data_IF_197672277444
#
_entry.id   IF_197672277444
#
_cell.length_a   1.000
_cell.length_b   1.000
_cell.length_c   1.000
_cell.angle_alpha   90.00
_cell.angle_beta   90.00
_cell.angle_gamma   90.00
#
_symmetry.space_group_name_H-M   'P 1'
#
loop_
_entity.id
_entity.type
_entity.pdbx_description
1 polymer ?
#
# COMPACT_ATOMS: atom_id res chain seq x y z
N UNK A 1 17.61 23.35 -28.09
CA UNK A 1 18.77 22.81 -27.13
C UNK A 1 18.20 21.51 -26.95
N UNK A 2 19.11 20.10 -27.11
CA UNK A 2 18.07 18.61 -26.94
C UNK A 2 18.17 18.42 -25.43
N UNK A 3 16.92 18.84 -25.02
CA UNK A 3 16.32 18.51 -23.52
C UNK A 3 16.58 16.69 -23.72
N UNK A 4 17.33 16.10 -23.69
CA UNK A 4 16.95 14.85 -23.36
C UNK A 4 17.77 14.50 -21.81
N UNK A 5 16.20 14.04 -21.10
CA UNK A 5 16.68 13.69 -20.52
C UNK A 5 16.49 12.19 -19.70
N UNK A 6 17.85 11.49 -19.01
CA UNK A 6 18.04 10.71 -19.05
C UNK A 6 17.27 9.56 -18.86
N UNK A 7 16.26 9.79 -18.23
CA UNK A 7 15.36 9.28 -17.91
C UNK A 7 14.09 8.51 -19.27
N UNK A 8 13.77 9.56 -19.69
CA UNK A 8 13.41 9.03 -20.97
C UNK A 8 14.00 8.25 -22.13
N UNK A 9 14.63 9.06 -21.87
CA UNK A 9 16.39 7.70 -22.84
C UNK A 9 16.36 6.31 -22.30
N UNK A 10 15.75 5.37 -21.09
CA UNK A 10 16.17 4.60 -20.61
C UNK A 10 15.58 3.44 -21.62
N UNK A 11 15.69 2.54 -21.34
CA UNK A 11 15.34 1.36 -22.27
C UNK A 11 14.57 0.67 -21.51
N UNK A 12 14.58 0.69 -20.29
CA UNK A 12 13.41 0.06 -19.32
C UNK A 12 12.06 1.48 -19.11
N UNK A 13 12.12 2.75 -19.80
CA UNK A 13 11.28 3.95 -19.25
C UNK A 13 9.36 3.03 -19.36
N UNK A 14 9.69 2.18 -20.09
CA UNK A 14 8.21 1.25 -20.09
C UNK A 14 7.77 1.04 -19.27
N UNK A 15 8.92 -0.16 -18.69
CA UNK A 15 8.95 -0.94 -17.99
C UNK A 15 8.37 -0.06 -16.50
N UNK A 16 8.95 0.75 -16.28
CA UNK A 16 8.21 1.71 -15.07
C UNK A 16 6.54 2.17 -14.86
N UNK A 17 6.30 2.25 -15.82
CA UNK A 17 4.78 2.42 -16.15
C UNK A 17 3.71 1.22 -16.37
N UNK A 18 4.51 0.11 -16.76
CA UNK A 18 4.18 -1.26 -16.36
C UNK A 18 4.23 -1.81 -15.20
N UNK A 19 5.00 -1.47 -14.33
CA UNK A 19 5.38 -1.87 -12.85
C UNK A 19 4.78 -1.45 -11.98
N UNK A 20 3.98 0.20 -12.14
CA UNK A 20 2.99 1.01 -12.02
C UNK A 20 1.27 0.52 -11.80
N UNK A 21 1.24 -0.38 -13.07
CA UNK A 21 0.44 -0.32 -13.41
C UNK A 21 0.11 -2.23 -12.34
N UNK A 22 1.11 -2.81 -12.83
CA UNK A 22 0.90 -4.37 -12.16
C UNK A 22 0.59 -3.94 -10.53
N UNK A 23 1.74 -2.73 -9.76
CA UNK A 23 1.46 -2.65 -8.57
C UNK A 23 0.23 -2.09 -8.56
N UNK A 24 -0.54 -1.16 -8.96
CA UNK A 24 -1.88 -0.91 -8.46
C UNK A 24 -3.08 -1.32 -9.04
N UNK A 25 -3.10 -2.55 -9.97
CA UNK A 25 -4.04 -3.52 -10.37
C UNK A 25 -3.90 -4.81 -9.07
N UNK A 26 -2.93 -5.32 -8.72
CA UNK A 26 -2.66 -5.86 -7.65
C UNK A 26 -3.16 -5.67 -6.61
N UNK A 27 -3.28 -4.44 -6.34
CA UNK A 27 -3.57 -3.56 -4.93
C UNK A 27 -5.06 -3.45 -4.77
N UNK A 28 -5.53 -3.04 -6.32
CA UNK A 28 -7.06 -2.88 -6.41
C UNK A 28 -7.58 -4.16 -6.07
N UNK A 29 -7.29 -5.49 -6.63
CA UNK A 29 -7.90 -6.64 -6.75
C UNK A 29 -8.00 -7.24 -5.22
N UNK A 30 -6.85 -6.92 -4.96
CA UNK A 30 -6.75 -7.45 -2.96
C UNK A 30 -7.67 -7.18 -2.20
N UNK A 31 -7.67 -5.37 -2.56
CA UNK A 31 -8.55 -4.83 -1.64
C UNK A 31 -10.31 -5.65 -1.60
N UNK A 32 -10.45 -5.53 -2.95
CA UNK A 32 -11.83 -6.33 -3.60
C UNK A 32 -12.29 -7.54 -2.67
N UNK A 33 -10.88 -8.63 -3.24
CA UNK A 33 -10.98 -9.60 -2.58
C UNK A 33 -11.06 -9.80 -0.89
N UNK A 34 -10.43 -8.84 -0.26
CA UNK A 34 -10.52 -8.72 0.95
C UNK A 34 -12.20 -8.38 1.87
N UNK A 35 -12.75 -7.33 0.62
CA UNK A 35 -14.26 -7.01 0.85
C UNK A 35 -15.18 -7.74 0.38
N UNK A 36 -14.83 -8.57 -0.39
CA UNK A 36 -15.67 -9.83 -0.81
C UNK A 36 -15.77 -10.92 0.34
N UNK A 37 -14.93 -11.09 0.98
CA UNK A 37 -14.18 -12.21 1.57
C UNK A 37 -15.02 -12.15 3.38
N UNK A 38 -15.61 -10.43 3.74
CA UNK A 38 -15.61 -9.95 4.66
C UNK A 38 -17.02 -9.28 4.22
N UNK A 39 -17.92 -9.38 3.91
CA UNK A 39 -19.55 -8.64 3.60
C UNK A 39 -19.89 -8.03 5.09
N UNK A 40 -20.40 -7.17 4.67
CA UNK A 40 -20.73 -6.12 5.99
C UNK A 40 -22.17 -7.08 6.62
N UNK A 41 -22.33 -8.04 7.39
CA UNK A 41 -23.71 -8.11 7.71
C UNK A 41 -24.86 -7.82 8.19
N UNK A 42 -26.09 -7.87 7.51
CA UNK A 42 -27.24 -7.02 7.84
C UNK A 42 -27.33 -7.19 9.70
N UNK A 43 -27.82 -8.36 10.09
CA UNK A 43 -27.85 -8.50 11.45
C UNK A 43 -27.18 -9.38 12.31
N UNK A 44 -26.46 -9.32 13.31
CA UNK A 44 -25.78 -9.92 14.35
C UNK A 44 -24.45 -9.96 13.55
N UNK A 45 -23.45 -9.39 14.07
CA UNK A 45 -21.68 -9.35 14.01
C UNK A 45 -21.27 -10.82 14.02
N UNK A 46 -20.06 -10.91 13.58
CA UNK A 46 -19.27 -11.80 13.05
C UNK A 46 -17.62 -11.33 13.70
N UNK A 47 -17.27 -12.26 14.39
CA UNK A 47 -16.06 -12.57 14.61
C UNK A 47 -15.29 -13.85 14.46
N UNK A 48 -14.22 -13.55 13.27
CA UNK A 48 -13.57 -14.58 12.48
C UNK A 48 -11.96 -14.71 12.47
N UNK A 49 -11.05 -15.91 12.27
CA UNK A 49 -9.84 -16.17 12.66
C UNK A 49 -9.52 -16.62 11.05
N UNK A 50 -8.96 -15.72 10.60
CA UNK A 50 -8.19 -15.71 9.21
C UNK A 50 -6.80 -15.55 8.38
N UNK A 51 -6.48 -16.46 8.68
CA UNK A 51 -4.48 -16.16 8.41
C UNK A 51 -4.46 -15.81 6.69
N UNK A 52 -4.94 -16.03 5.98
CA UNK A 52 -4.50 -16.53 5.02
C UNK A 52 -4.99 -14.76 4.38
N UNK A 53 -6.54 -14.01 4.63
CA UNK A 53 -7.01 -12.84 4.61
C UNK A 53 -6.15 -12.14 5.45
N UNK A 54 -5.26 -12.10 6.56
CA UNK A 54 -4.18 -11.25 6.89
C UNK A 54 -2.91 -11.23 6.22
N UNK A 55 -2.82 -12.58 5.52
CA UNK A 55 -1.44 -12.44 4.66
C UNK A 55 -1.97 -11.69 3.08
N UNK A 56 -3.26 -11.94 2.67
CA UNK A 56 -3.50 -10.92 1.50
C UNK A 56 -3.35 -9.48 2.20
N UNK A 57 -3.53 -8.98 3.16
CA UNK A 57 -3.72 -7.47 3.46
C UNK A 57 -2.39 -6.88 3.82
N UNK A 58 -1.31 -7.83 4.10
CA UNK A 58 0.41 -7.82 4.46
C UNK A 58 0.93 -7.52 3.48
N UNK A 59 0.63 -8.75 2.15
CA UNK A 59 0.94 -8.03 0.97
C UNK A 59 0.34 -7.25 0.23
N UNK A 60 -0.90 -6.55 0.38
CA UNK A 60 -1.30 -5.77 -0.34
C UNK A 60 -0.48 -4.44 0.49
N UNK A 61 -0.39 -3.84 1.88
CA UNK A 61 0.30 -2.87 2.25
C UNK A 61 1.48 -2.91 1.93
N UNK A 62 2.11 -4.25 1.79
CA UNK A 62 3.76 -3.83 1.24
C UNK A 62 3.74 -3.53 -0.32
N UNK A 63 2.96 -3.43 -1.60
CA UNK A 63 2.50 -3.42 -2.77
C UNK A 63 2.39 -1.94 -2.90
N UNK A 64 1.31 -1.17 -1.71
CA UNK A 64 1.26 -0.06 -1.66
C UNK A 64 2.48 0.68 -1.46
N UNK A 65 3.28 0.28 -0.70
CA UNK A 65 4.66 0.71 -0.18
C UNK A 65 5.68 0.81 -1.23
N UNK A 66 5.73 -0.53 -2.07
CA UNK A 66 6.61 0.02 -3.40
C UNK A 66 5.90 0.80 -4.85
N UNK A 67 4.95 0.74 -4.29
CA UNK A 67 4.21 1.75 -5.42
C UNK A 67 4.13 3.41 -4.49
N UNK A 68 4.71 3.67 -3.47
CA UNK A 68 5.16 4.80 -2.82
C UNK A 68 6.26 5.18 -3.22
N UNK A 69 7.27 4.26 -3.19
CA UNK A 69 8.70 4.37 -3.10
C UNK A 69 9.10 4.89 -4.75
N UNK A 70 8.02 4.65 -5.89
CA UNK A 70 8.27 5.05 -7.17
C UNK A 70 7.82 6.27 -7.72
N UNK A 71 6.41 6.71 -6.83
CA UNK A 71 6.17 7.86 -6.71
C UNK A 71 6.44 8.65 -5.91
N UNK A 72 7.13 8.81 -4.62
CA UNK A 72 7.79 9.70 -3.67
C UNK A 72 8.82 10.62 -4.22
N UNK A 73 9.13 11.54 -4.04
CA UNK A 73 10.55 12.05 -4.55
C UNK A 73 11.62 12.30 -3.67
N UNK A 74 12.30 11.36 -3.85
CA UNK A 74 13.46 11.29 -2.61
C UNK A 74 14.24 12.47 -2.07
N UNK A 75 14.29 12.79 -1.01
CA UNK A 75 14.68 14.06 -0.44
C UNK A 75 16.35 13.84 -0.37
N UNK A 76 16.75 12.73 -0.01
CA UNK A 76 17.96 12.21 0.41
C UNK A 76 18.61 11.13 -0.53
N UNK A 77 20.21 10.66 -0.87
CA UNK A 77 20.08 9.69 -1.04
C UNK A 77 19.96 8.28 -0.38
N UNK A 78 20.13 6.97 -0.95
CA UNK A 78 20.04 6.21 0.13
C UNK A 78 21.34 5.07 0.34
N UNK A 79 21.75 4.93 1.42
CA UNK A 79 22.78 4.04 2.05
C UNK A 79 23.13 3.48 0.34
N UNK A 80 24.51 3.83 -0.09
CA UNK A 80 25.68 3.29 -0.92
C UNK A 80 25.10 3.34 -2.09
N UNK A 81 23.53 4.40 -2.76
CA UNK A 81 23.75 5.23 -3.31
C UNK A 81 24.78 6.34 -4.30
N UNK A 82 24.62 6.28 -6.22
CA UNK A 82 25.70 6.98 -6.14
C UNK A 82 24.87 8.04 -6.58
N UNK A 83 25.45 9.29 -6.69
CA UNK A 83 25.03 10.97 -7.09
C UNK A 83 24.57 10.70 -8.59
N UNK A 84 24.68 10.05 -9.56
CA UNK A 84 24.28 9.33 -10.62
C UNK A 84 22.83 8.80 -10.52
N UNK A 85 22.92 7.90 -9.96
CA UNK A 85 21.63 6.87 -9.47
C UNK A 85 20.74 7.33 -8.54
N UNK A 86 20.96 8.51 -7.61
CA UNK A 86 20.23 9.24 -6.92
C UNK A 86 19.79 10.01 -8.20
N UNK A 87 20.24 10.91 -8.80
CA UNK A 87 19.32 11.75 -10.18
C UNK A 87 18.38 11.04 -10.85
N UNK A 88 18.98 10.34 -11.29
CA UNK A 88 18.25 9.10 -12.19
C UNK A 88 16.81 8.88 -11.40
N UNK A 89 16.72 8.62 -10.29
CA UNK A 89 15.85 8.23 -9.45
C UNK A 89 14.75 9.76 -9.13
N UNK A 90 15.63 10.76 -8.67
CA UNK A 90 14.50 12.10 -8.95
C UNK A 90 14.32 12.54 -10.19
N UNK A 91 14.64 12.28 -11.00
CA UNK A 91 14.15 12.55 -12.33
C UNK A 91 13.29 11.69 -12.82
N UNK A 92 13.32 10.39 -12.99
CA UNK A 92 12.18 9.58 -13.01
C UNK A 92 10.97 9.57 -12.02
N UNK A 93 11.13 10.10 -11.18
CA UNK A 93 9.96 10.15 -9.86
C UNK A 93 9.14 11.53 -10.22
N UNK A 94 9.55 12.46 -11.07
CA UNK A 94 8.75 14.07 -11.18
C UNK A 94 8.62 13.93 -12.08
N UNK A 95 9.30 12.84 -12.84
CA UNK A 95 8.25 12.87 -14.82
C UNK A 95 7.11 12.19 -15.08
N UNK A 96 7.22 10.86 -13.90
CA UNK A 96 6.19 9.70 -13.84
C UNK A 96 5.12 10.79 -12.73
N UNK A 97 5.10 11.11 -12.10
CA UNK A 97 4.19 12.48 -11.31
C UNK A 97 3.83 13.11 -11.99
N UNK A 98 4.52 13.73 -12.85
CA UNK A 98 3.65 14.66 -14.26
C UNK A 98 3.25 14.22 -15.54
N UNK A 99 3.93 13.10 -16.06
CA UNK A 99 2.54 12.39 -16.75
C UNK A 99 1.41 11.58 -16.22
N UNK A 100 1.87 11.59 -14.87
CA UNK A 100 -0.13 10.77 -14.57
C UNK A 100 -0.81 11.88 -13.82
N UNK A 101 -0.21 13.58 -14.12
CA UNK A 101 -0.93 14.70 -13.42
C UNK A 101 -1.48 14.19 -12.08
N UNK A 102 -1.13 13.43 -10.75
CA UNK A 102 -1.10 12.54 -9.75
C UNK A 102 -1.29 13.69 -8.34
N UNK A 103 -2.60 13.55 -7.64
CA UNK A 103 -2.67 14.65 -6.69
C UNK A 103 -2.02 13.48 -5.43
N UNK A 104 -1.61 14.34 -4.14
CA UNK A 104 -0.92 13.59 -3.57
C UNK A 104 -1.34 12.50 -2.94
N UNK A 105 -1.37 10.81 -2.84
CA UNK A 105 -1.78 10.02 -2.20
C UNK A 105 -2.07 10.14 -0.82
N UNK A 106 -3.14 10.21 -0.68
CA UNK A 106 -3.39 10.33 1.27
C UNK A 106 -3.12 9.38 1.67
N UNK A 107 -3.27 7.77 1.75
CA UNK A 107 -3.45 6.38 2.24
C UNK A 107 -2.24 5.43 2.03
N UNK A 108 -1.92 5.73 0.80
CA UNK A 108 -0.91 4.90 -0.15
C UNK A 108 0.57 5.51 0.43
N UNK A 109 0.76 7.15 0.64
CA UNK A 109 1.79 7.50 1.20
C UNK A 109 2.29 7.88 2.13
N UNK A 110 1.52 7.55 3.14
CA UNK A 110 1.77 7.45 4.64
C UNK A 110 2.73 6.56 4.86
N UNK A 111 3.55 7.03 6.01
CA UNK A 111 5.12 6.37 6.85
C UNK A 111 4.41 5.06 7.04
N UNK A 112 3.67 4.41 7.45
CA UNK A 112 3.05 3.45 8.46
C UNK A 112 2.30 2.29 7.69
N UNK A 113 1.77 2.86 6.79
CA UNK A 113 1.64 1.98 5.58
C UNK A 113 2.16 0.57 5.37
N UNK A 114 3.71 0.88 5.46
CA UNK A 114 5.05 -0.14 5.22
C UNK A 114 5.33 -0.61 6.83
N UNK A 115 5.55 0.74 7.69
CA UNK A 115 6.58 0.12 8.65
C UNK A 115 6.10 -0.05 9.60
N UNK A 116 4.33 -0.12 10.06
CA UNK A 116 3.69 -1.28 10.61
C UNK A 116 3.63 -2.87 10.38
N UNK A 117 3.83 -2.94 9.22
CA UNK A 117 4.25 -4.77 8.38
C UNK A 117 5.72 -4.93 8.60
N UNK A 118 6.72 -3.94 8.53
CA UNK A 118 8.16 -4.88 8.65
C UNK A 118 8.49 -4.30 9.85
N UNK A 119 8.03 -3.66 10.87
CA UNK A 119 8.62 -3.83 11.71
C UNK A 119 7.73 -3.68 12.80
N UNK A 120 6.77 -4.56 12.56
CA UNK A 120 5.50 -5.76 13.78
C UNK A 120 6.39 -5.47 14.65
N UNK A 121 7.77 -5.74 15.03
CA UNK A 121 7.84 -6.47 16.86
C UNK A 121 8.56 -5.30 17.56
N UNK A 122 8.72 -4.12 16.73
CA UNK A 122 9.28 -2.88 17.49
C UNK A 122 7.70 -2.16 17.94
N UNK A 123 6.68 -2.28 16.99
CA UNK A 123 5.37 -1.74 17.29
C UNK A 123 5.21 -2.28 18.66
N UNK A 124 4.88 -3.87 18.62
CA UNK A 124 4.62 -4.68 19.29
C UNK A 124 5.67 -4.33 20.96
N UNK A 125 6.69 -4.41 20.58
CA UNK A 125 6.99 -4.01 21.87
C UNK A 125 7.06 -2.24 22.75
N UNK A 126 6.73 -1.84 21.90
CA UNK A 126 5.90 -0.13 22.12
C UNK A 126 4.78 -0.14 22.60
N UNK A 127 3.96 -1.33 21.92
CA UNK A 127 2.25 -1.15 22.91
C UNK A 127 2.24 -2.03 24.39
N UNK A 128 3.62 -3.07 24.41
CA UNK A 128 3.49 -3.52 25.51
C UNK A 128 4.24 -3.20 26.50
N UNK A 129 5.14 -2.17 26.65
CA UNK A 129 5.26 -0.98 27.13
C UNK A 129 4.22 0.25 27.67
N UNK A 130 4.04 0.98 26.78
CA UNK A 130 2.63 1.56 27.10
C UNK A 130 1.47 0.93 27.47
N UNK A 131 1.17 -0.35 27.30
CA UNK A 131 0.31 -0.89 28.36
C UNK A 131 0.57 -1.56 29.96
N UNK A 132 1.63 -1.97 29.98
CA UNK A 132 2.44 -2.27 30.99
C UNK A 132 2.17 -0.80 32.03
N UNK A 133 2.81 -0.13 31.59
CA UNK A 133 2.89 1.43 32.24
C UNK A 133 1.10 2.08 32.59
N UNK A 134 0.29 1.55 31.87
CA UNK A 134 -0.89 2.26 32.44
C UNK A 134 -2.10 1.64 33.19
N UNK A 135 -2.41 1.85 33.83
CA UNK A 135 -3.44 1.05 34.70
C UNK A 135 -4.86 0.85 33.74
N UNK A 136 -5.09 1.32 32.44
CA UNK A 136 -6.18 1.39 31.57
C UNK A 136 -6.16 0.75 30.40
N UNK A 137 -6.42 -0.74 30.18
CA UNK A 137 -6.57 -1.36 29.13
C UNK A 137 -8.22 -1.35 29.32
N UNK A 138 -8.70 -0.52 28.74
CA UNK A 138 -10.56 -0.80 28.94
C UNK A 138 -11.22 -1.54 28.72
N UNK A 139 -11.09 -2.59 28.28
CA UNK A 139 -11.79 -3.83 27.73
C UNK A 139 -10.76 -5.46 28.93
N UNK A 140 -9.67 -5.11 28.96
CA UNK A 140 -8.72 -5.92 29.47
C UNK A 140 -8.16 -6.80 28.37
N UNK A 141 -8.61 -6.84 27.11
CA UNK A 141 -8.76 -7.90 26.22
C UNK A 141 -7.48 -6.96 25.28
N UNK A 142 -7.23 -8.10 24.00
CA UNK A 142 -6.25 -7.75 23.33
C UNK A 142 -6.43 -8.70 22.29
N UNK A 143 -6.47 -8.30 20.45
CA UNK A 143 -7.29 -8.78 19.50
C UNK A 143 -5.90 -8.95 18.67
N UNK A 144 -5.20 -10.29 18.25
CA UNK A 144 -4.35 -10.41 17.26
C UNK A 144 -5.01 -11.35 16.03
N UNK A 145 -4.66 -11.23 14.73
CA UNK A 145 -4.91 -11.69 13.60
C UNK A 145 -6.57 -12.08 13.59
N UNK A 146 -7.34 -11.13 14.11
CA UNK A 146 -9.06 -11.29 13.72
C UNK A 146 -9.51 -10.44 12.90
N UNK A 147 -10.71 -11.28 12.40
CA UNK A 147 -11.34 -9.93 11.86
C UNK A 147 -12.37 -10.03 11.95
N UNK A 148 -13.74 -8.83 12.39
CA UNK A 148 -14.75 -8.04 12.73
C UNK A 148 -15.49 -7.84 12.12
N UNK A 149 -16.83 -8.02 11.70
CA UNK A 149 -17.75 -6.97 11.46
C UNK A 149 -17.68 -5.60 11.59
N UNK A 150 -17.84 -5.46 12.62
CA UNK A 150 -17.67 -3.87 13.43
C UNK A 150 -17.31 -4.52 14.66
N UNK A 151 -16.58 -2.86 15.44
CA UNK A 151 -16.34 -3.22 16.76
C UNK A 151 -18.13 -3.64 17.70
N UNK A 152 -18.76 -3.00 17.26
CA UNK A 152 -20.11 -3.59 18.50
C UNK A 152 -19.96 -5.16 18.28
N UNK A 153 -19.47 -6.13 17.88
CA UNK A 153 -19.18 -7.67 18.56
C UNK A 153 -19.04 -7.25 20.09
N UNK A 154 -18.50 -6.56 20.25
CA UNK A 154 -17.54 -6.26 21.55
C UNK A 154 -18.56 -5.34 22.91
N UNK A 155 -18.84 -5.18 23.42
CA UNK A 155 -19.22 -4.45 24.77
C UNK A 155 -18.40 -3.15 24.92
N UNK A 156 -16.67 -3.52 24.86
CA UNK A 156 -15.76 -2.90 25.26
C UNK A 156 -15.00 -2.68 24.33
N UNK A 157 -14.07 -2.07 23.21
CA UNK A 157 -13.31 -1.74 22.21
C UNK A 157 -11.86 -2.28 22.98
N UNK A 158 -11.31 -3.59 22.11
CA UNK A 158 -10.07 -4.37 22.17
C UNK A 158 -8.75 -3.80 22.00
N UNK A 159 -7.93 -4.02 22.56
CA UNK A 159 -6.82 -3.28 21.91
C UNK A 159 -6.24 -4.32 20.52
N UNK A 160 -6.32 -3.75 19.19
CA UNK A 160 -6.07 -3.83 18.20
C UNK A 160 -4.36 -4.61 17.99
N UNK A 161 -4.25 -5.61 17.77
CA UNK A 161 -2.27 -5.62 17.62
C UNK A 161 -2.75 -6.17 16.10
N UNK A 162 -3.44 -7.13 15.50
CA UNK A 162 -3.12 -6.97 13.97
C UNK A 162 -5.12 -7.79 13.90
N UNK A 163 -6.23 -6.32 13.81
CA UNK A 163 -7.04 -6.66 13.05
C UNK A 163 -8.03 -5.82 11.60
N UNK A 164 -8.73 -6.87 11.27
CA UNK A 164 -9.21 -6.06 10.14
C UNK A 164 -11.05 -5.78 10.67
N UNK A 165 -11.55 -4.49 10.11
CA UNK A 165 -12.75 -4.25 10.79
C UNK A 165 -14.03 -4.00 9.57
N UNK A 166 -14.29 -5.04 9.04
CA UNK A 166 -15.17 -4.89 7.77
C UNK A 166 -15.92 -3.17 7.57
N UNK A 167 -16.80 -2.95 8.72
CA UNK A 167 -17.89 -1.73 8.52
C UNK A 167 -16.73 -0.60 8.33
N UNK A 168 -15.11 -0.55 8.45
CA UNK A 168 -14.64 0.87 8.84
C UNK A 168 -13.91 0.65 7.37
N UNK A 169 -13.79 -1.05 6.83
CA UNK A 169 -12.21 -1.25 5.73
C UNK A 169 -11.34 -0.96 6.29
N UNK A 170 -11.06 -0.90 7.53
CA UNK A 170 -9.68 -0.68 7.92
C UNK A 170 -8.95 -1.75 8.45
N UNK A 171 -7.92 -1.47 8.54
CA UNK A 171 -6.58 -3.05 8.70
C UNK A 171 -6.11 -1.96 10.25
N UNK A 172 -6.15 -2.92 11.65
CA UNK A 172 -5.86 -1.83 12.40
C UNK A 172 -4.53 -3.22 12.77
N UNK A 173 -2.92 -2.34 12.81
CA UNK A 173 -2.34 -2.81 13.60
C UNK A 173 -1.89 -1.55 14.11
N UNK A 174 -1.62 -2.22 15.72
CA UNK A 174 -1.69 -2.02 16.70
C UNK A 174 -1.95 -0.47 16.80
N UNK A 175 -1.33 0.87 17.13
CA UNK A 175 -1.68 2.00 16.92
C UNK A 175 -2.27 2.64 15.77
N UNK A 176 -1.91 1.94 14.63
CA UNK A 176 -1.84 2.43 13.54
C UNK A 176 -3.55 1.69 12.62
N UNK A 177 -3.81 2.37 11.76
CA UNK A 177 -5.14 1.91 10.80
C UNK A 177 -4.62 2.58 9.62
N UNK A 178 -4.45 1.33 8.35
CA UNK A 178 -4.72 1.37 7.62
C UNK A 178 -5.83 1.66 6.43
N UNK A 179 -6.54 2.43 5.98
CA UNK A 179 -7.65 2.57 5.32
C UNK A 179 -7.95 1.45 4.14
N UNK A 180 -8.33 0.59 3.60
CA UNK A 180 -8.15 0.01 2.57
C UNK A 180 -9.06 0.44 1.70
N UNK A 181 -10.05 1.25 1.97
CA UNK A 181 -10.99 1.54 0.94
C UNK A 181 -10.47 3.11 0.26
N UNK A 182 -9.35 4.29 0.89
CA UNK A 182 -8.76 5.00 0.43
C UNK A 182 -7.69 4.32 0.04
N UNK A 183 -7.27 3.10 -0.06
CA UNK A 183 -6.00 2.23 -0.61
C UNK A 183 -6.45 1.74 -2.26
N UNK A 184 -7.74 1.56 -1.89
CA UNK A 184 -8.40 1.13 -3.50
C UNK A 184 -8.52 2.07 -4.58
N UNK A 185 -9.17 2.75 -4.09
CA UNK A 185 -9.68 4.25 -4.02
C UNK A 185 -8.41 5.01 -5.19
N UNK A 186 -7.63 4.96 -4.73
CA UNK A 186 -6.29 5.63 -4.79
C UNK A 186 -5.58 5.08 -6.42
N UNK A 187 -5.25 3.76 -5.85
CA UNK A 187 -4.87 2.02 -6.80
C UNK A 187 -5.72 2.36 -8.31
N UNK A 188 -7.50 2.99 -7.78
CA UNK A 188 -8.44 2.37 -8.83
C UNK A 188 -8.00 3.89 -9.94
N UNK A 189 -7.66 5.35 -9.24
CA UNK A 189 -8.00 6.65 -9.82
C UNK A 189 -5.98 6.40 -10.66
N UNK A 190 -5.47 5.64 -10.11
CA UNK A 190 -3.80 5.70 -10.77
C UNK A 190 -4.07 4.86 -11.83
N UNK A 191 -4.31 3.64 -11.90
CA UNK A 191 -4.91 2.38 -12.88
C UNK A 191 -5.80 3.18 -14.16
N UNK A 192 -6.51 4.55 -14.27
CA UNK A 192 -7.57 5.33 -14.77
C UNK A 192 -6.30 6.08 -15.24
N UNK A 193 -5.71 6.77 -14.86
CA UNK A 193 -4.28 7.67 -15.15
C UNK A 193 -3.49 6.81 -15.85
N UNK A 194 -3.16 5.34 -16.06
CA UNK A 194 -1.67 4.83 -16.74
C UNK A 194 -2.42 4.79 -18.05
N UNK A 195 -3.92 4.20 -18.04
CA UNK A 195 -4.25 3.67 -18.73
C UNK A 195 -4.57 5.33 -19.76
N UNK A 196 -5.04 6.73 -19.28
CA UNK A 196 -5.44 7.63 -19.92
C UNK A 196 -4.18 8.36 -21.00
N UNK A 197 -2.60 7.81 -19.88
CA UNK A 197 -1.45 8.06 -20.67
C UNK A 197 -1.13 7.40 -21.98
N UNK A 198 -1.78 6.85 -22.12
CA UNK A 198 -1.68 5.74 -23.67
C UNK A 198 -0.54 5.19 -23.77
N UNK A 199 0.21 4.90 -22.40
CA UNK A 199 1.63 3.86 -22.93
C UNK A 199 1.63 2.22 -22.95
N UNK A 200 0.03 1.88 -22.91
CA UNK A 200 -0.42 0.73 -23.17
C UNK A 200 -1.42 0.49 -23.97
N UNK A 201 -1.31 -0.14 -25.35
CA UNK A 201 -2.56 -0.43 -26.33
C UNK A 201 -2.85 -1.72 -25.83
N UNK A 202 -2.86 -2.43 -25.06
CA UNK A 202 -3.47 -3.27 -24.48
C UNK A 202 -4.92 -3.77 -23.20
N UNK A 203 -5.90 -4.25 -23.61
CA UNK A 203 -7.05 -3.88 -22.42
C UNK A 203 -6.88 -4.90 -21.35
N UNK A 204 -6.06 -5.77 -21.67
CA UNK A 204 -5.70 -7.38 -20.96
C UNK A 204 -5.63 -6.77 -19.46
N UNK A 205 -5.05 -5.62 -18.98
CA UNK A 205 -4.28 -5.43 -17.60
C UNK A 205 -2.65 -5.83 -17.80
N UNK A 206 -1.38 -5.65 -16.66
CA UNK A 206 0.09 -5.63 -16.66
C UNK A 206 0.26 -7.00 -17.01
N UNK A 207 0.42 -7.51 -18.11
CA UNK A 207 0.62 -8.75 -18.19
C UNK A 207 2.74 -9.20 -18.33
N UNK A 208 2.74 -10.01 -19.07
CA UNK A 208 4.43 -10.38 -18.67
C UNK A 208 4.75 -9.31 -19.83
N UNK A 209 6.40 -8.68 -19.54
CA UNK A 209 6.69 -7.67 -20.94
C UNK A 209 7.91 -8.52 -21.38
N UNK A 210 8.55 -8.09 -22.32
CA UNK A 210 9.78 -8.26 -22.71
C UNK A 210 10.39 -7.36 -22.86
N UNK A 211 11.38 -6.63 -22.74
CA UNK A 211 12.12 -5.19 -23.12
C UNK A 211 13.17 -5.84 -23.51
N UNK A 212 13.63 -4.86 -25.10
CA UNK A 212 15.05 -4.86 -25.68
C UNK A 212 15.86 -4.31 -24.66
N UNK A 213 16.98 -4.74 -24.45
CA UNK A 213 18.04 -3.99 -24.12
C UNK A 213 19.28 -3.64 -25.56
N UNK A 214 19.12 -2.65 -25.70
CA UNK A 214 20.01 -2.16 -27.10
C UNK A 214 21.44 -2.92 -26.54
N UNK A 215 22.14 -3.36 -27.27
CA UNK A 215 23.27 -4.00 -27.39
C UNK A 215 24.05 -2.65 -27.74
N UNK A 216 24.80 -2.26 -26.86
CA UNK A 216 25.93 -1.45 -27.57
C UNK A 216 27.49 -2.15 -28.34
#
# INVERSE_FOLDING_TARGET
MNTSTPFLDSPFFHVYFHELWGLAESISKKCLDVFEKCPIPEKDGYVKVDPVLHGVIASLLAEAANLKKMLSVPDKPNFKETPEQFSFRVERTKLLNEALGFPPLSEISRAETRNSVEHFDQYLDRASLSLSASDSAASGMALYNMTLSSWSVFDKKSFPLKVYIADERKYFNLDYAADLNAIYSESADLITRIRAVGAFKHNDGPGGLMARVASA
#
